data_IF_561760700118
#
_entry.id   IF_561760700118
#
_cell.length_a   1.000
_cell.length_b   1.000
_cell.length_c   1.000
_cell.angle_alpha   90.00
_cell.angle_beta   90.00
_cell.angle_gamma   90.00
#
_symmetry.space_group_name_H-M   'P 1'
#
loop_
_entity.id
_entity.type
_entity.pdbx_description
1 polymer ?
#
# COMPACT_ATOMS: atom_id res chain seq x y z
N UNK A 1 1.81 -59.97 -14.64
CA UNK A 1 2.30 -60.72 -13.50
C UNK A 1 2.28 -59.74 -12.05
N UNK A 2 1.29 -59.89 -10.92
CA UNK A 2 1.05 -59.73 -9.81
C UNK A 2 1.15 -58.31 -9.35
N UNK A 3 -0.13 -58.08 -9.34
CA UNK A 3 -0.90 -56.47 -8.46
C UNK A 3 -0.24 -56.90 -6.97
N UNK A 4 0.40 -55.73 -6.12
CA UNK A 4 0.23 -55.72 -4.76
C UNK A 4 -0.06 -54.14 -4.14
N UNK A 5 -1.60 -54.65 -3.83
CA UNK A 5 -2.42 -53.04 -3.47
C UNK A 5 -1.65 -53.66 -1.76
N UNK A 6 -1.42 -52.09 -1.40
CA UNK A 6 -0.85 -51.80 -0.15
C UNK A 6 -2.08 -50.54 0.71
N UNK A 7 -3.00 -51.53 1.15
CA UNK A 7 -4.04 -50.41 2.11
C UNK A 7 -3.21 -49.87 3.03
N UNK A 8 -3.53 -48.56 3.41
CA UNK A 8 -3.60 -47.01 4.23
C UNK A 8 -4.73 -47.21 5.02
N UNK A 9 -4.75 -47.09 6.36
CA UNK A 9 -5.40 -47.35 7.20
C UNK A 9 -5.36 -45.99 7.87
N UNK A 10 -6.64 -45.42 7.99
CA UNK A 10 -6.92 -44.16 8.14
C UNK A 10 -7.18 -44.45 9.61
N UNK A 11 -6.64 -43.59 10.87
CA UNK A 11 -6.51 -43.64 12.60
C UNK A 11 -7.34 -42.45 12.98
N UNK A 12 -8.34 -42.26 12.78
CA UNK A 12 -9.62 -40.92 13.46
C UNK A 12 -8.91 -41.17 15.23
N UNK A 13 -8.50 -39.87 15.41
CA UNK A 13 -8.35 -39.77 16.93
C UNK A 13 -9.70 -38.41 17.17
N UNK A 14 -10.53 -38.89 17.99
CA UNK A 14 -11.68 -38.13 18.50
C UNK A 14 -10.96 -37.97 19.98
N UNK A 15 -10.61 -36.20 19.72
CA UNK A 15 -10.52 -35.55 21.45
C UNK A 15 -11.67 -35.37 22.09
N UNK A 16 -11.95 -35.74 22.94
CA UNK A 16 -13.36 -35.83 24.10
C UNK A 16 -12.96 -34.62 24.61
N UNK A 17 -14.23 -33.52 24.69
CA UNK A 17 -14.02 -32.51 25.34
C UNK A 17 -14.85 -32.70 26.91
N UNK A 18 -13.90 -32.73 28.35
CA UNK A 18 -14.57 -32.82 29.34
C UNK A 18 -14.74 -31.28 29.91
N UNK A 19 -16.45 -31.18 29.72
CA UNK A 19 -17.33 -29.52 30.11
C UNK A 19 -17.15 -29.91 32.03
N UNK A 20 -16.15 -29.23 32.63
CA UNK A 20 -16.50 -29.48 34.08
C UNK A 20 -17.91 -28.16 34.36
N UNK A 21 -18.93 -28.55 34.74
CA UNK A 21 -19.87 -27.54 35.80
C UNK A 21 -19.78 -27.45 37.38
N UNK A 22 -19.09 -26.57 37.49
CA UNK A 22 -18.93 -26.46 39.02
C UNK A 22 -20.38 -25.09 39.23
N UNK A 23 -21.63 -25.51 39.95
CA UNK A 23 -22.10 -24.35 40.31
C UNK A 23 -22.21 -24.35 42.05
N UNK A 24 -21.51 -22.62 42.01
CA UNK A 24 -22.71 -22.67 43.33
C UNK A 24 -22.96 -21.27 43.66
N UNK A 25 -24.36 -20.81 44.06
CA UNK A 25 -25.30 -19.95 44.06
C UNK A 25 -24.85 -19.18 45.58
N UNK A 26 -24.94 -17.84 44.81
CA UNK A 26 -24.65 -16.47 45.98
C UNK A 26 -25.60 -15.54 45.66
N UNK A 27 -26.25 -15.21 46.27
CA UNK A 27 -27.47 -14.06 46.50
C UNK A 27 -26.42 -12.80 46.84
N UNK A 28 -26.44 -11.10 45.70
CA UNK A 28 -25.95 -10.11 46.12
C UNK A 28 -26.25 -9.43 45.72
N UNK A 29 -27.42 -8.48 45.88
CA UNK A 29 -27.45 -7.35 44.65
C UNK A 29 -26.41 -6.15 45.10
N UNK A 30 -25.56 -5.66 43.76
CA UNK A 30 -24.78 -3.99 44.22
C UNK A 30 -25.01 -3.89 42.77
N UNK A 31 -25.40 -2.97 41.66
CA UNK A 31 -25.47 -2.45 40.71
C UNK A 31 -23.64 -1.29 41.25
N UNK A 32 -22.63 -1.76 40.42
CA UNK A 32 -21.58 -1.09 40.37
C UNK A 32 -20.91 -1.59 38.74
N UNK A 33 -21.39 -0.25 37.57
CA UNK A 33 -20.72 -0.58 36.16
C UNK A 33 -19.12 -0.21 36.51
N UNK A 34 -19.04 -1.65 36.59
CA UNK A 34 -17.26 -1.67 36.46
C UNK A 34 -16.82 -2.17 35.18
N UNK A 35 -16.25 -1.14 34.10
CA UNK A 35 -15.77 -1.19 33.19
C UNK A 35 -14.78 -2.29 33.36
N UNK A 36 -14.62 -3.70 33.45
CA UNK A 36 -13.46 -4.22 33.26
C UNK A 36 -12.46 -4.16 32.17
N UNK A 37 -11.58 -2.93 32.72
CA UNK A 37 -10.40 -3.10 32.03
C UNK A 37 -9.78 -4.67 32.18
N UNK A 38 -10.08 -4.69 30.59
CA UNK A 38 -9.05 -6.32 30.33
C UNK A 38 -8.12 -5.26 30.15
N UNK A 39 -6.74 -5.69 30.85
CA UNK A 39 -5.28 -5.32 30.91
C UNK A 39 -4.86 -6.65 29.81
N UNK A 40 -5.27 -6.22 28.65
CA UNK A 40 -4.56 -7.27 27.47
C UNK A 40 -4.25 -6.27 27.04
N UNK A 41 -2.83 -6.64 26.32
CA UNK A 41 -1.85 -5.94 25.25
C UNK A 41 -2.65 -5.36 24.30
N UNK A 42 -2.74 -4.37 23.60
CA UNK A 42 -3.34 -3.61 22.62
C UNK A 42 -3.50 -4.96 21.38
N UNK A 43 -4.16 -5.49 20.66
CA UNK A 43 -3.98 -5.70 19.53
C UNK A 43 -4.95 -5.25 18.16
N UNK A 44 -4.06 -5.17 17.33
CA UNK A 44 -4.16 -5.08 15.97
C UNK A 44 -4.82 -5.93 14.22
N UNK A 45 -5.43 -5.52 13.95
CA UNK A 45 -5.79 -6.84 12.90
C UNK A 45 -4.91 -5.58 11.84
N UNK A 46 -4.25 -6.62 10.64
CA UNK A 46 -3.97 -5.80 9.25
C UNK A 46 -4.54 -7.02 8.20
N UNK A 47 -5.43 -6.34 7.39
CA UNK A 47 -6.33 -6.97 6.12
C UNK A 47 -4.85 -6.62 5.05
N UNK A 48 -4.57 -7.55 4.61
CA UNK A 48 -3.48 -7.08 3.49
C UNK A 48 -3.39 -8.55 2.31
N UNK A 49 -3.30 -7.56 1.11
CA UNK A 49 -3.48 -8.60 -0.17
C UNK A 49 -2.64 -9.96 0.05
N UNK A 50 -1.08 -9.43 0.39
CA UNK A 50 -0.02 -10.24 0.74
C UNK A 50 0.82 -9.59 1.38
N UNK A 51 1.59 -10.53 2.90
CA UNK A 51 2.79 -10.24 3.53
C UNK A 51 3.79 -10.76 3.51
N UNK A 52 3.90 -11.01 2.42
CA UNK A 52 5.10 -11.65 1.96
C UNK A 52 5.66 -11.67 0.54
N UNK A 53 4.81 -10.60 -0.37
CA UNK A 53 5.65 -10.25 -1.96
C UNK A 53 6.33 -9.15 -1.30
N UNK A 54 7.22 -8.75 -2.32
CA UNK A 54 7.88 -7.16 -1.79
C UNK A 54 7.56 -6.30 -1.47
N UNK A 55 6.61 -5.43 -1.53
CA UNK A 55 5.65 -4.19 -1.14
C UNK A 55 5.23 -4.54 0.31
N UNK A 56 4.27 -5.99 0.38
CA UNK A 56 3.76 -6.54 1.58
C UNK A 56 5.25 -6.53 2.95
N UNK A 57 5.64 -7.11 2.16
CA UNK A 57 7.01 -7.75 3.29
C UNK A 57 7.33 -6.19 4.00
N UNK A 58 7.51 -5.12 2.95
CA UNK A 58 8.19 -3.79 3.42
C UNK A 58 7.12 -3.29 4.61
N UNK A 59 5.71 -3.65 4.34
CA UNK A 59 4.75 -3.01 5.04
C UNK A 59 5.13 -4.03 6.38
N UNK A 60 5.21 -5.12 6.19
CA UNK A 60 4.98 -5.64 7.92
C UNK A 60 6.15 -5.34 8.46
N UNK A 61 7.25 -5.28 7.89
CA UNK A 61 8.44 -5.12 8.71
C UNK A 61 8.27 -3.96 9.57
N UNK A 62 8.02 -2.94 8.60
CA UNK A 62 7.38 -1.61 9.31
C UNK A 62 6.53 -1.63 10.09
N UNK A 63 5.51 -2.28 10.15
CA UNK A 63 4.55 -2.95 10.90
C UNK A 63 4.79 -3.22 12.43
N UNK A 64 5.62 -4.19 12.20
CA UNK A 64 6.24 -5.26 13.80
C UNK A 64 7.17 -4.69 14.20
N UNK A 65 8.09 -3.79 13.18
CA UNK A 65 8.61 -3.01 14.40
C UNK A 65 8.00 -1.77 15.68
N UNK A 66 7.20 -0.84 14.69
CA UNK A 66 6.27 0.14 15.67
C UNK A 66 5.15 -0.75 16.59
N UNK A 67 4.76 -2.18 16.50
CA UNK A 67 4.14 -2.91 17.50
C UNK A 67 5.14 -3.33 18.58
N UNK A 68 6.74 -3.55 18.01
CA UNK A 68 7.66 -4.17 19.27
C UNK A 68 7.43 -2.58 19.68
N UNK A 69 8.11 -1.51 19.21
CA UNK A 69 8.27 -0.12 19.98
C UNK A 69 6.98 -0.04 21.18
N UNK A 70 5.71 0.16 20.56
CA UNK A 70 4.43 0.59 21.28
C UNK A 70 4.07 -1.02 22.38
N UNK A 71 4.95 -2.10 22.27
CA UNK A 71 4.00 -3.43 23.09
C UNK A 71 2.92 -3.84 22.74
N UNK A 72 2.59 -3.57 21.19
CA UNK A 72 1.03 -3.81 20.47
C UNK A 72 1.53 -5.63 19.99
N UNK A 73 0.29 -6.09 19.78
CA UNK A 73 0.50 -7.89 19.08
C UNK A 73 -0.68 -7.15 17.81
N UNK A 74 0.31 -8.03 16.80
CA UNK A 74 -0.53 -7.50 15.16
C UNK A 74 -0.66 -8.78 14.88
N UNK A 75 -1.77 -9.18 14.28
CA UNK A 75 -2.27 -10.04 13.27
C UNK A 75 -2.63 -9.47 12.13
N UNK A 76 -1.85 -10.15 11.17
CA UNK A 76 -1.86 -10.41 9.82
C UNK A 76 -3.20 -11.55 9.50
N UNK A 77 -3.74 -10.52 8.00
CA UNK A 77 -4.90 -12.18 6.95
C UNK A 77 -4.52 -11.55 6.00
N UNK A 78 -3.59 -11.94 4.95
CA UNK A 78 -3.79 -12.39 3.39
C UNK A 78 -4.78 -12.36 2.73
N UNK A 79 -5.54 -11.63 2.18
CA UNK A 79 -6.72 -11.60 1.73
C UNK A 79 -6.05 -11.82 -0.38
N UNK A 80 -5.06 -11.74 -0.89
CA UNK A 80 -5.31 -11.74 -2.05
C UNK A 80 -5.90 -11.05 -2.74
N UNK A 81 -6.20 -9.74 -2.71
CA UNK A 81 -7.18 -9.18 -3.59
C UNK A 81 -8.53 -9.97 -3.50
N UNK A 82 -8.75 -10.96 -3.21
CA UNK A 82 -10.22 -11.83 -3.43
C UNK A 82 -11.23 -11.27 -2.27
N UNK A 83 -12.50 -10.46 -3.31
CA UNK A 83 -13.61 -10.19 -2.62
C UNK A 83 -13.96 -10.28 -1.54
N UNK A 84 -14.19 -11.24 -1.31
CA UNK A 84 -14.80 -12.29 -0.22
C UNK A 84 -13.93 -12.58 0.84
N UNK A 85 -12.52 -12.56 0.51
CA UNK A 85 -11.48 -12.97 1.54
C UNK A 85 -11.22 -11.48 2.26
N UNK A 86 -11.41 -10.22 1.56
CA UNK A 86 -11.03 -9.02 2.23
C UNK A 86 -12.05 -8.82 3.17
N UNK A 87 -13.75 -9.01 2.54
CA UNK A 87 -14.49 -8.94 3.62
C UNK A 87 -14.46 -10.02 4.87
N UNK A 88 -13.94 -11.22 4.89
CA UNK A 88 -13.95 -12.45 6.02
C UNK A 88 -12.82 -11.96 6.74
N UNK A 89 -11.85 -11.48 5.94
CA UNK A 89 -10.64 -11.09 7.10
C UNK A 89 -10.98 -9.84 8.04
N UNK A 90 -12.00 -8.81 7.90
CA UNK A 90 -12.34 -7.78 8.78
C UNK A 90 -13.18 -8.81 10.03
N UNK A 91 -13.95 -9.58 9.73
CA UNK A 91 -14.77 -9.99 10.52
C UNK A 91 -13.68 -11.47 11.52
N UNK A 92 -12.81 -12.02 10.48
CA UNK A 92 -11.74 -12.39 11.67
C UNK A 92 -10.85 -12.21 12.56
N UNK A 93 -10.49 -10.59 12.03
CA UNK A 93 -9.55 -10.26 13.01
C UNK A 93 -10.42 -9.49 14.30
N UNK A 94 -11.54 -8.96 13.71
CA UNK A 94 -12.85 -8.43 14.85
C UNK A 94 -13.42 -9.74 15.91
N UNK A 95 -13.45 -10.76 15.24
CA UNK A 95 -13.68 -11.88 16.10
C UNK A 95 -12.47 -12.72 16.87
N UNK A 96 -11.37 -12.51 16.56
CA UNK A 96 -10.07 -12.01 17.03
C UNK A 96 -9.85 -11.63 18.34
N UNK A 97 -10.57 -10.84 18.65
CA UNK A 97 -10.59 -9.56 19.50
C UNK A 97 -9.31 -8.23 19.05
N UNK A 98 -9.36 -7.96 18.13
CA UNK A 98 -8.54 -6.97 17.62
C UNK A 98 -9.45 -5.61 18.19
N UNK A 99 -8.50 -4.85 18.27
CA UNK A 99 -9.39 -3.31 18.93
C UNK A 99 -9.36 -2.38 17.70
N UNK A 100 -8.18 -2.37 16.98
CA UNK A 100 -8.35 -2.13 15.58
C UNK A 100 -8.10 -2.23 14.34
N UNK A 101 -8.52 -2.20 13.36
CA UNK A 101 -8.02 -2.93 12.16
C UNK A 101 -7.24 -2.07 10.89
N UNK A 102 -6.40 -2.21 10.33
CA UNK A 102 -6.18 -1.56 8.96
C UNK A 102 -6.31 -2.23 7.95
N UNK A 103 -6.77 -1.59 6.76
CA UNK A 103 -7.02 -2.52 5.22
C UNK A 103 -6.77 -1.90 4.41
N UNK A 104 -6.48 -2.89 3.66
CA UNK A 104 -6.32 -2.40 2.06
C UNK A 104 -7.16 -2.95 1.43
N UNK A 105 -8.46 -2.69 1.00
CA UNK A 105 -9.76 -3.27 0.35
C UNK A 105 -8.98 -3.16 -1.25
N UNK A 106 -9.76 -4.34 -2.08
CA UNK A 106 -9.43 -4.12 -3.54
C UNK A 106 -10.50 -3.05 -4.08
N UNK A 107 -11.84 -3.03 -3.77
CA UNK A 107 -12.93 -2.11 -4.09
C UNK A 107 -13.46 -1.66 -2.86
N UNK A 108 -14.10 -0.29 -3.32
CA UNK A 108 -15.33 0.33 -2.75
C UNK A 108 -16.07 -0.39 -1.53
N UNK A 109 -16.86 -1.49 -2.71
CA UNK A 109 -17.75 -2.29 -2.17
C UNK A 109 -17.83 -3.14 -1.23
N UNK A 110 -16.69 -3.60 -0.55
CA UNK A 110 -15.98 -4.23 0.66
C UNK A 110 -15.93 -3.42 1.93
N UNK A 111 -15.74 -2.08 1.65
CA UNK A 111 -15.63 -1.16 2.86
C UNK A 111 -17.05 -0.95 3.23
N UNK A 112 -18.49 -1.31 2.51
CA UNK A 112 -19.85 -1.14 3.58
C UNK A 112 -19.75 -2.51 4.68
N UNK A 113 -19.25 -3.90 4.30
CA UNK A 113 -19.22 -4.52 5.33
C UNK A 113 -18.05 -4.39 6.47
N UNK A 114 -16.96 -4.05 5.92
CA UNK A 114 -15.82 -3.61 6.81
C UNK A 114 -16.58 -2.33 7.94
N UNK A 115 -17.23 -1.50 7.27
CA UNK A 115 -17.46 -0.31 8.60
C UNK A 115 -19.00 -1.05 9.79
N UNK A 116 -19.60 -1.73 8.73
CA UNK A 116 -20.36 -2.64 9.35
C UNK A 116 -20.55 -3.24 10.69
N UNK A 117 -18.79 -3.74 9.97
CA UNK A 117 -18.67 -5.09 10.90
C UNK A 117 -17.35 -4.61 12.22
N UNK A 118 -17.09 -3.69 11.62
CA UNK A 118 -16.11 -2.78 13.25
C UNK A 118 -17.80 -1.66 13.92
N UNK A 119 -18.41 -1.15 12.88
CA UNK A 119 -19.46 -0.10 14.21
C UNK A 119 -19.42 -1.49 15.20
N UNK A 120 -20.30 -2.80 14.90
CA UNK A 120 -21.06 -3.47 15.97
C UNK A 120 -20.25 -4.13 16.36
N UNK A 121 -18.68 -4.55 16.12
CA UNK A 121 -18.21 -4.85 17.54
C UNK A 121 -17.04 -3.64 18.48
N UNK A 122 -17.39 -2.51 17.90
CA UNK A 122 -16.38 -1.63 18.36
C UNK A 122 -15.34 -1.41 18.44
N UNK A 123 -14.27 -1.91 16.88
CA UNK A 123 -12.99 -1.87 16.58
C UNK A 123 -13.05 -0.61 15.52
N UNK A 124 -11.72 -0.16 15.58
CA UNK A 124 -11.34 0.99 15.11
C UNK A 124 -10.95 0.57 13.23
N UNK A 125 -11.11 0.97 12.62
CA UNK A 125 -10.57 0.79 11.18
C UNK A 125 -10.61 1.90 10.54
N UNK A 126 -8.95 1.84 9.55
CA UNK A 126 -8.75 2.76 8.88
C UNK A 126 -7.95 1.87 7.80
N UNK A 127 -8.05 2.57 6.37
CA UNK A 127 -7.44 2.16 5.46
C UNK A 127 -6.43 2.80 5.15
N UNK A 128 -5.45 1.79 4.33
CA UNK A 128 -4.28 2.13 3.68
C UNK A 128 -4.10 1.93 2.21
N UNK A 129 -3.31 2.46 0.89
CA UNK A 129 -3.32 3.09 0.10
C UNK A 129 -4.63 3.11 -0.23
N UNK A 130 -5.46 3.28 -0.10
CA UNK A 130 -7.02 3.56 -0.44
C UNK A 130 -7.58 4.59 0.36
N UNK A 131 -8.64 5.08 -0.59
CA UNK A 131 -9.23 6.09 0.28
C UNK A 131 -11.25 6.18 -0.50
N UNK A 132 -12.05 6.28 0.48
CA UNK A 132 -13.18 6.29 -0.25
C UNK A 132 -13.78 7.67 -0.21
N UNK A 133 -14.04 8.03 -1.51
CA UNK A 133 -14.27 9.69 -1.80
C UNK A 133 -16.16 9.53 -2.15
N UNK A 134 -16.42 10.59 -1.76
CA UNK A 134 -17.72 11.17 -2.32
C UNK A 134 -17.95 11.04 -3.39
N UNK A 135 -17.41 11.42 -4.89
CA UNK A 135 -17.43 11.43 -6.34
C UNK A 135 -17.21 9.61 -6.73
N UNK A 136 -16.65 8.79 -6.03
CA UNK A 136 -16.63 7.33 -6.66
C UNK A 136 -17.48 6.71 -5.85
N UNK A 137 -18.18 6.66 -4.47
CA UNK A 137 -18.49 5.82 -3.73
C UNK A 137 -19.88 6.41 -2.48
N UNK A 138 -20.93 7.59 -3.04
CA UNK A 138 -21.17 8.61 -2.10
C UNK A 138 -21.92 7.88 -1.48
N UNK A 139 -22.58 6.63 -0.98
CA UNK A 139 -23.23 5.76 -0.28
C UNK A 139 -22.41 5.38 0.69
N UNK A 140 -20.90 4.80 0.52
CA UNK A 140 -20.07 4.21 1.23
C UNK A 140 -19.54 5.36 2.09
N UNK A 141 -18.78 6.30 1.27
CA UNK A 141 -18.36 7.36 1.87
C UNK A 141 -19.94 7.98 2.95
N UNK A 142 -20.48 8.18 2.72
CA UNK A 142 -21.43 8.50 3.77
C UNK A 142 -21.79 7.79 5.30
N UNK A 143 -21.67 6.09 4.72
CA UNK A 143 -21.79 5.62 5.86
C UNK A 143 -20.21 5.62 6.71
N UNK A 144 -19.43 5.66 5.92
CA UNK A 144 -17.87 5.99 6.44
C UNK A 144 -17.96 7.57 7.16
N UNK A 145 -18.86 8.54 7.23
CA UNK A 145 -19.16 9.43 7.69
C UNK A 145 -19.84 9.24 9.07
N UNK A 146 -20.65 8.77 9.20
CA UNK A 146 -21.70 8.18 9.88
C UNK A 146 -21.18 7.12 10.94
N UNK A 147 -19.82 6.94 11.10
CA UNK A 147 -19.11 5.47 12.11
C UNK A 147 -18.42 6.61 12.76
N UNK A 148 -18.98 5.84 14.13
CA UNK A 148 -18.20 5.88 15.03
C UNK A 148 -16.67 5.78 15.37
N UNK A 149 -16.41 4.64 14.41
CA UNK A 149 -15.00 3.57 14.30
C UNK A 149 -14.38 3.79 13.26
N UNK A 150 -14.63 4.06 11.58
CA UNK A 150 -13.80 4.71 10.88
C UNK A 150 -13.02 5.64 11.08
N UNK A 151 -12.03 5.96 11.34
CA UNK A 151 -11.43 6.62 11.27
C UNK A 151 -10.71 7.59 10.17
N UNK A 152 -10.66 7.03 9.11
CA UNK A 152 -10.00 7.62 7.94
C UNK A 152 -9.28 6.31 7.37
N UNK A 153 -8.37 7.04 6.12
CA UNK A 153 -7.75 6.37 4.94
C UNK A 153 -6.03 7.48 4.74
N UNK A 154 -4.81 6.75 4.77
CA UNK A 154 -3.91 6.85 4.24
C UNK A 154 -3.68 6.51 2.56
N UNK A 155 -3.46 7.40 2.31
CA UNK A 155 -2.90 7.19 0.43
C UNK A 155 -2.34 7.88 -0.67
N UNK A 156 -1.91 7.40 -1.55
CA UNK A 156 -0.58 8.01 -2.47
C UNK A 156 -1.68 9.12 -3.16
N UNK A 157 -1.19 10.22 -3.89
CA UNK A 157 -1.63 10.78 -4.83
C UNK A 157 -1.35 10.42 -6.18
N UNK A 158 -1.85 9.59 -6.67
CA UNK A 158 -1.77 9.03 -8.19
C UNK A 158 -1.60 9.63 -9.16
N UNK A 159 -2.17 10.97 -9.35
CA UNK A 159 -2.30 11.84 -10.22
C UNK A 159 -0.56 12.82 -10.06
N UNK A 160 -0.70 13.03 -8.92
CA UNK A 160 0.97 13.62 -8.78
C UNK A 160 2.32 12.82 -8.85
N UNK A 161 2.02 11.73 -8.74
CA UNK A 161 3.17 10.37 -8.69
C UNK A 161 3.13 10.69 -10.23
N UNK A 162 2.23 10.56 -11.35
CA UNK A 162 1.99 10.66 -12.42
C UNK A 162 2.73 11.40 -12.93
N UNK A 163 2.54 13.11 -12.81
CA UNK A 163 3.01 13.98 -13.18
C UNK A 163 4.85 14.25 -13.01
N UNK A 164 4.94 13.41 -12.07
CA UNK A 164 6.33 13.38 -11.33
C UNK A 164 7.38 12.34 -12.42
N UNK A 165 6.83 11.32 -12.70
CA UNK A 165 7.24 10.31 -13.18
C UNK A 165 7.57 10.94 -14.97
N UNK A 166 6.57 11.22 -15.26
CA UNK A 166 6.81 12.25 -16.86
C UNK A 166 8.26 13.32 -16.52
N UNK A 167 8.05 13.91 -15.25
CA UNK A 167 8.75 15.09 -15.37
C UNK A 167 10.13 14.39 -15.66
N UNK A 168 10.68 13.06 -14.79
CA UNK A 168 11.79 12.92 -14.76
C UNK A 168 11.90 12.45 -16.25
N UNK A 169 11.18 12.11 -17.59
CA UNK A 169 11.63 11.84 -19.02
C UNK A 169 11.83 12.87 -19.83
N UNK A 170 10.91 14.01 -19.74
CA UNK A 170 10.88 15.18 -19.72
C UNK A 170 12.19 15.99 -19.66
N UNK A 171 12.42 16.13 -18.74
CA UNK A 171 14.16 16.46 -17.57
C UNK A 171 14.83 15.99 -18.95
N UNK A 172 15.10 14.80 -18.70
CA UNK A 172 16.01 13.69 -20.06
C UNK A 172 15.79 14.49 -21.47
N UNK A 173 14.66 14.58 -21.62
CA UNK A 173 14.95 15.31 -23.15
C UNK A 173 13.90 14.19 -24.23
N UNK A 174 13.52 13.03 -23.36
CA UNK A 174 12.13 12.48 -24.01
C UNK A 174 11.13 12.84 -24.50
N UNK A 175 10.41 12.96 -25.71
CA UNK A 175 9.48 13.25 -25.84
C UNK A 175 8.13 12.81 -25.96
N UNK A 176 8.72 10.95 -26.56
CA UNK A 176 7.89 10.44 -27.43
C UNK A 176 7.28 9.00 -26.58
N UNK A 177 6.41 9.35 -25.83
CA UNK A 177 6.33 8.45 -24.28
C UNK A 177 5.31 7.28 -24.70
N UNK A 178 5.68 5.89 -24.64
CA UNK A 178 5.08 4.66 -24.80
C UNK A 178 4.58 4.55 -22.91
N UNK A 179 2.60 3.83 -23.24
CA UNK A 179 2.04 3.69 -21.87
C UNK A 179 1.68 2.05 -21.84
N UNK A 180 2.29 1.68 -20.38
CA UNK A 180 1.72 0.34 -20.59
C UNK A 180 1.22 0.23 -19.36
N UNK A 181 -0.04 0.04 -19.56
CA UNK A 181 -1.42 -0.24 -18.01
C UNK A 181 -1.31 -1.94 -17.55
N UNK A 182 -1.85 -2.07 -16.50
CA UNK A 182 -2.45 -3.29 -15.66
C UNK A 182 -3.45 -3.89 -16.78
N UNK A 183 -4.42 -2.95 -16.39
CA UNK A 183 -5.78 -4.08 -16.84
C UNK A 183 -7.00 -2.13 -16.98
N UNK A 184 -7.20 -2.41 -18.27
CA UNK A 184 -8.39 -1.28 -18.57
C UNK A 184 -9.75 -1.04 -17.16
N UNK A 185 -9.58 0.18 -16.89
CA UNK A 185 -10.36 0.94 -15.89
C UNK A 185 -10.02 0.57 -14.01
N UNK A 186 -8.37 0.09 -14.34
CA UNK A 186 -7.89 -0.02 -12.69
C UNK A 186 -7.98 1.44 -12.23
N UNK A 187 -8.27 1.74 -11.07
CA UNK A 187 -8.50 3.04 -10.62
C UNK A 187 -6.91 3.76 -10.30
N UNK A 188 -5.81 2.86 -10.18
CA UNK A 188 -4.55 3.34 -9.45
C UNK A 188 -4.21 3.87 -11.02
N UNK A 189 -4.16 3.03 -11.89
CA UNK A 189 -3.57 3.13 -13.47
C UNK A 189 -4.31 4.68 -13.78
N UNK A 190 -5.54 4.76 -13.70
CA UNK A 190 -6.04 6.03 -14.24
C UNK A 190 -6.19 6.74 -13.49
N UNK A 191 -5.68 6.58 -12.40
CA UNK A 191 -5.15 8.21 -11.58
C UNK A 191 -3.51 8.55 -12.21
N UNK A 192 -2.40 7.67 -12.11
CA UNK A 192 -1.56 8.03 -12.61
C UNK A 192 -0.84 8.31 -14.59
N UNK A 193 -2.23 7.69 -14.88
CA UNK A 193 -2.37 8.53 -16.64
C UNK A 193 -3.09 9.49 -16.45
N UNK A 194 -3.85 10.13 -15.51
CA UNK A 194 -4.09 11.41 -15.46
C UNK A 194 -3.41 12.29 -15.18
N UNK A 195 -2.34 11.80 -14.23
CA UNK A 195 -0.67 12.86 -13.46
C UNK A 195 -0.08 12.77 -15.01
N UNK A 196 -0.03 11.62 -16.20
CA UNK A 196 0.99 11.69 -17.28
C UNK A 196 0.43 12.77 -18.16
N UNK A 197 -0.95 12.90 -18.53
CA UNK A 197 -1.54 13.88 -19.88
C UNK A 197 -1.53 14.99 -18.87
N UNK A 198 -1.32 15.02 -17.63
CA UNK A 198 -1.51 16.58 -17.07
C UNK A 198 0.31 17.11 -16.87
N UNK A 199 1.40 16.39 -16.73
CA UNK A 199 2.29 16.72 -17.05
C UNK A 199 2.94 17.08 -17.84
N UNK A 200 2.80 16.37 -19.11
CA UNK A 200 2.80 16.69 -20.44
C UNK A 200 1.97 18.04 -21.17
N UNK A 201 0.72 18.07 -20.45
CA UNK A 201 -0.03 19.24 -20.67
C UNK A 201 0.39 20.72 -20.76
N UNK A 202 1.35 20.24 -19.56
CA UNK A 202 2.03 21.63 -18.61
C UNK A 202 3.38 21.70 -19.58
N UNK A 203 4.16 20.68 -19.58
CA UNK A 203 5.11 20.95 -20.86
C UNK A 203 5.22 21.55 -21.99
N UNK A 204 4.04 20.67 -22.79
CA UNK A 204 3.94 21.86 -24.39
C UNK A 204 3.10 22.97 -23.87
N UNK A 205 2.60 23.45 -22.87
CA UNK A 205 2.33 25.14 -22.53
C UNK A 205 3.31 25.98 -22.39
N UNK A 206 4.45 25.36 -21.61
CA UNK A 206 5.80 25.80 -21.61
C UNK A 206 6.46 25.70 -22.58
N UNK A 207 6.60 24.78 -23.23
CA UNK A 207 7.74 24.72 -24.28
C UNK A 207 6.63 24.29 -25.86
N UNK A 208 6.51 25.15 -26.05
CA UNK A 208 5.41 25.31 -27.36
C UNK A 208 6.37 25.06 -28.90
N UNK A 209 7.52 24.75 -28.60
CA UNK A 209 8.39 24.36 -29.62
C UNK A 209 9.07 22.80 -29.20
N UNK A 210 8.72 22.34 -28.10
CA UNK A 210 9.68 21.29 -27.52
C UNK A 210 8.66 20.25 -27.41
N UNK A 211 7.56 20.10 -27.84
CA UNK A 211 6.46 19.29 -27.09
C UNK A 211 6.73 17.76 -26.82
N UNK A 212 6.24 17.10 -26.37
CA UNK A 212 6.05 15.84 -25.90
C UNK A 212 4.77 15.27 -26.26
N UNK A 213 4.66 13.66 -26.57
CA UNK A 213 3.31 13.10 -27.02
C UNK A 213 3.38 11.96 -26.08
N UNK A 214 2.39 11.76 -25.32
CA UNK A 214 1.91 9.76 -25.13
C UNK A 214 1.51 9.40 -26.04
N UNK A 215 1.81 8.22 -25.92
CA UNK A 215 1.07 7.12 -26.66
C UNK A 215 -0.82 6.64 -26.15
N UNK A 216 -1.32 6.00 -26.70
CA UNK A 216 -2.78 5.28 -26.34
C UNK A 216 -2.32 4.27 -25.31
N UNK A 217 -2.40 3.59 -23.82
CA UNK A 217 -1.95 2.63 -23.15
C UNK A 217 -2.08 1.25 -23.98
N UNK A 218 -0.99 0.84 -23.59
CA UNK A 218 -1.08 -0.79 -24.37
C UNK A 218 -1.43 -1.77 -22.76
N UNK A 219 -2.25 -2.86 -22.54
CA UNK A 219 -2.58 -2.99 -21.70
C UNK A 219 -1.99 -4.85 -21.20
N UNK A 220 -1.04 -5.00 -19.99
CA UNK A 220 -0.02 -6.01 -19.84
C UNK A 220 -0.62 -6.88 -18.86
N UNK A 221 -2.20 -6.74 -18.30
CA UNK A 221 -2.17 -7.41 -17.65
C UNK A 221 -1.00 -7.19 -16.26
N UNK A 222 -0.92 -8.25 -15.04
CA UNK A 222 0.40 -8.11 -14.33
C UNK A 222 1.23 -9.43 -14.63
N UNK A 223 1.68 -9.22 -15.94
CA UNK A 223 2.38 -10.52 -16.18
C UNK A 223 3.77 -9.74 -17.08
N UNK A 224 5.38 -10.07 -16.99
CA UNK A 224 5.92 -10.48 -17.59
C UNK A 224 5.61 -10.12 -19.09
N UNK A 225 5.74 -11.03 -19.42
CA UNK A 225 5.02 -11.65 -21.10
C UNK A 225 4.67 -10.63 -21.74
N UNK A 226 2.98 -10.47 -20.73
CA UNK A 226 2.05 -8.84 -21.13
C UNK A 226 2.68 -7.53 -21.47
N UNK A 227 3.86 -7.33 -20.06
CA UNK A 227 5.02 -6.42 -20.37
C UNK A 227 5.73 -6.02 -21.69
N UNK A 228 6.36 -7.32 -22.38
CA UNK A 228 7.19 -7.16 -23.09
C UNK A 228 6.42 -7.45 -24.52
N UNK A 229 5.49 -7.74 -24.43
CA UNK A 229 4.75 -7.71 -25.50
C UNK A 229 3.72 -6.59 -25.90
N UNK A 230 3.32 -5.57 -24.79
CA UNK A 230 3.02 -4.27 -24.97
C UNK A 230 4.68 -3.54 -25.24
N UNK A 231 5.62 -3.43 -25.21
CA UNK A 231 6.70 -2.92 -25.02
C UNK A 231 7.22 -3.00 -26.70
N UNK A 232 7.01 -4.09 -27.38
CA UNK A 232 7.17 -4.65 -28.63
C UNK A 232 6.09 -3.80 -29.27
N UNK A 233 5.13 -3.72 -29.11
CA UNK A 233 4.24 -3.22 -29.73
C UNK A 233 4.05 -1.97 -30.05
N UNK A 234 4.31 -1.29 -28.72
CA UNK A 234 5.04 0.56 -28.82
C UNK A 234 5.93 0.71 -30.00
N UNK A 235 7.38 -0.16 -29.95
CA UNK A 235 8.71 -0.09 -30.20
C UNK A 235 8.10 0.29 -31.90
N UNK A 236 7.46 -0.80 -32.40
CA UNK A 236 6.92 -1.44 -33.25
C UNK A 236 6.26 -0.13 -34.47
N UNK A 237 5.02 0.31 -33.47
CA UNK A 237 4.08 1.28 -33.84
C UNK A 237 4.42 2.91 -33.82
N UNK A 238 5.78 2.88 -32.95
CA UNK A 238 6.67 4.44 -33.10
C UNK A 238 7.56 4.06 -33.01
N UNK A 239 8.63 4.21 -33.76
CA UNK A 239 10.13 4.25 -33.97
C UNK A 239 10.61 5.09 -33.80
N UNK A 240 10.22 6.41 -33.16
CA UNK A 240 11.12 7.53 -32.81
C UNK A 240 9.99 7.69 -31.20
N UNK A 241 9.81 6.33 -30.94
CA UNK A 241 9.58 6.37 -29.13
C UNK A 241 11.02 6.09 -28.09
N UNK A 242 11.12 7.36 -27.19
CA UNK A 242 12.19 7.51 -26.98
C UNK A 242 11.80 7.08 -25.25
N UNK A 243 10.74 7.11 -25.19
CA UNK A 243 10.78 6.61 -23.42
C UNK A 243 9.12 5.73 -22.83
N UNK A 244 9.26 4.45 -22.29
CA UNK A 244 8.46 3.71 -21.72
C UNK A 244 7.96 4.23 -20.29
N UNK A 245 6.27 3.81 -19.87
CA UNK A 245 5.99 3.79 -18.44
C UNK A 245 5.32 3.23 -18.36
N UNK A 246 5.96 1.53 -18.20
CA UNK A 246 4.86 0.60 -17.33
C UNK A 246 4.32 0.84 -16.05
N UNK A 247 3.05 0.44 -15.63
CA UNK A 247 2.43 0.18 -15.05
C UNK A 247 3.34 -0.24 -13.70
N UNK A 248 3.71 0.03 -12.25
CA UNK A 248 4.12 -1.00 -11.72
C UNK A 248 3.74 -1.80 -10.44
N UNK A 249 3.62 -1.96 -9.53
CA UNK A 249 3.44 -3.22 -9.12
C UNK A 249 3.99 -4.52 -8.41
N UNK A 250 5.02 -4.38 -8.29
CA UNK A 250 6.08 -5.90 -8.17
C UNK A 250 6.42 -6.27 -8.72
N UNK A 251 7.04 -5.71 -10.00
CA UNK A 251 7.84 -5.53 -10.93
C UNK A 251 7.35 -6.30 -12.48
N UNK A 252 6.45 -7.39 -12.44
CA UNK A 252 6.46 -8.39 -13.44
C UNK A 252 6.62 -7.47 -15.22
N UNK A 253 5.32 -6.50 -15.32
CA UNK A 253 5.23 -6.13 -16.33
C UNK A 253 6.20 -4.90 -16.88
N UNK A 254 6.86 -4.58 -16.15
CA UNK A 254 8.01 -3.79 -15.65
C UNK A 254 9.28 -4.52 -16.23
N UNK A 255 9.55 -5.32 -15.47
CA UNK A 255 10.66 -6.36 -15.96
C UNK A 255 10.70 -6.71 -17.59
N UNK A 256 9.19 -7.30 -18.07
CA UNK A 256 9.18 -7.58 -19.57
C UNK A 256 9.17 -6.31 -20.75
N UNK A 257 8.90 -5.22 -20.10
CA UNK A 257 9.08 -4.53 -20.95
C UNK A 257 11.01 -3.48 -20.70
N UNK A 258 11.20 -3.59 -19.93
CA UNK A 258 12.89 -3.76 -19.81
C UNK A 258 13.44 -4.59 -20.74
N UNK A 259 12.84 -6.06 -20.49
CA UNK A 259 13.70 -7.12 -20.82
C UNK A 259 13.70 -7.29 -22.90
N UNK A 260 12.37 -6.68 -23.02
CA UNK A 260 12.20 -6.77 -24.49
C UNK A 260 12.79 -4.97 -25.25
N UNK A 261 13.07 -3.84 -24.34
CA UNK A 261 13.87 -2.59 -24.65
C UNK A 261 15.68 -3.71 -24.77
N UNK A 262 15.74 -4.39 -24.04
CA UNK A 262 17.40 -5.27 -24.24
C UNK A 262 17.06 -5.72 -25.48
N UNK A 263 16.44 -6.69 -25.76
CA UNK A 263 16.76 -7.50 -26.74
C UNK A 263 16.41 -6.52 -27.88
N UNK A 264 16.18 -5.46 -28.18
CA UNK A 264 16.00 -4.75 -29.34
C UNK A 264 16.90 -4.06 -29.50
N UNK A 265 18.48 -3.93 -27.92
CA UNK A 265 19.12 -3.54 -28.73
C UNK A 265 18.91 -1.75 -28.45
N UNK A 266 17.74 -1.24 -27.66
CA UNK A 266 17.23 0.49 -27.71
C UNK A 266 17.68 0.66 -25.95
N UNK A 267 18.44 -0.08 -25.10
CA UNK A 267 18.44 0.54 -23.91
C UNK A 267 19.21 1.87 -23.85
N UNK A 268 19.98 2.50 -24.71
CA UNK A 268 20.45 3.78 -24.62
C UNK A 268 19.55 4.29 -25.46
N UNK A 269 18.62 3.97 -25.71
CA UNK A 269 17.83 4.88 -27.10
C UNK A 269 16.01 5.26 -26.04
N UNK A 270 15.74 4.47 -25.12
CA UNK A 270 14.49 4.38 -24.63
C UNK A 270 14.54 4.58 -23.55
N UNK A 271 14.61 5.87 -22.07
CA UNK A 271 14.41 5.81 -21.09
C UNK A 271 13.13 5.12 -20.39
N UNK A 272 13.39 4.23 -19.50
CA UNK A 272 12.04 3.71 -18.37
C UNK A 272 12.01 4.35 -17.19
N UNK A 273 10.97 4.03 -16.83
CA UNK A 273 9.97 4.70 -15.82
C UNK A 273 8.96 4.35 -15.04
N UNK A 274 8.66 3.87 -13.74
CA UNK A 274 7.45 3.50 -13.28
C UNK A 274 7.51 3.33 -11.53
N UNK A 275 6.85 2.64 -10.86
CA UNK A 275 6.28 2.85 -9.54
C UNK A 275 7.08 1.63 -8.72
N UNK A 276 7.12 1.62 -7.66
CA UNK A 276 7.50 -0.10 -6.74
C UNK A 276 9.11 -0.22 -7.21
N UNK A 277 9.68 0.44 -6.59
CA UNK A 277 11.11 0.03 -6.72
C UNK A 277 11.43 -1.01 -6.89
N UNK A 278 12.21 -1.23 -8.53
CA UNK A 278 12.89 -3.02 -8.11
C UNK A 278 13.89 -2.82 -7.11
N UNK A 279 13.88 -4.56 -6.92
CA UNK A 279 15.19 -4.52 -5.84
C UNK A 279 16.67 -4.54 -6.23
N UNK A 280 16.75 -4.39 -7.37
CA UNK A 280 17.64 -3.92 -8.79
C UNK A 280 17.83 -3.14 -9.33
N UNK A 281 17.23 -1.79 -8.39
CA UNK A 281 17.40 -0.42 -9.12
C UNK A 281 18.24 0.14 -10.01
N UNK A 282 19.32 0.11 -8.38
CA UNK A 282 20.52 0.85 -8.42
C UNK A 282 21.85 0.48 -9.60
N UNK A 283 21.38 -0.72 -10.15
CA UNK A 283 22.55 -1.57 -11.20
C UNK A 283 21.93 -1.28 -12.06
N UNK A 284 20.09 -0.80 -12.62
CA UNK A 284 19.95 -0.49 -13.77
C UNK A 284 19.94 1.00 -13.77
N UNK A 285 19.73 2.10 -12.82
CA UNK A 285 20.31 3.39 -12.58
C UNK A 285 21.73 3.41 -13.55
N UNK A 286 22.77 2.63 -13.27
CA UNK A 286 24.35 2.64 -13.39
C UNK A 286 23.81 2.51 -14.61
N UNK A 287 23.73 1.09 -15.44
CA UNK A 287 23.45 0.54 -16.61
C UNK A 287 22.41 1.59 -17.80
N UNK A 288 21.77 2.24 -17.29
CA UNK A 288 20.84 2.89 -17.92
C UNK A 288 19.67 2.26 -18.34
N UNK A 289 19.00 0.70 -18.07
CA UNK A 289 18.31 0.45 -17.84
C UNK A 289 16.75 0.97 -17.46
N UNK A 290 16.99 1.81 -16.51
CA UNK A 290 15.87 2.38 -15.86
C UNK A 290 16.76 4.26 -15.87
N UNK A 291 15.52 5.00 -15.73
CA UNK A 291 15.98 6.35 -15.83
C UNK A 291 14.73 6.89 -14.43
N UNK A 292 14.56 6.19 -13.96
CA UNK A 292 13.72 6.57 -12.41
C UNK A 292 12.45 5.35 -12.22
N UNK A 293 12.63 5.44 -10.73
CA UNK A 293 11.16 5.05 -10.12
C UNK A 293 10.55 5.77 -8.59
N UNK A 294 9.53 5.87 -8.91
CA UNK A 294 8.91 5.85 -7.59
C UNK A 294 8.23 5.25 -6.29
N UNK A 295 8.39 5.19 -5.19
CA UNK A 295 8.13 4.07 -4.33
C UNK A 295 8.48 4.70 -2.80
N UNK A 296 8.57 3.74 -2.40
CA UNK A 296 8.59 4.07 -0.73
C UNK A 296 7.27 3.99 0.24
N UNK A 297 6.62 4.04 -0.40
CA UNK A 297 4.85 4.07 -0.02
C UNK A 297 4.58 2.80 0.88
N UNK A 298 5.21 2.35 0.79
CA UNK A 298 5.24 0.84 1.98
C UNK A 298 4.77 1.34 3.19
N UNK A 299 5.07 3.06 3.96
CA UNK A 299 5.37 3.18 5.36
C UNK A 299 3.74 4.00 5.63
N UNK A 300 3.34 4.21 4.14
CA UNK A 300 1.64 4.44 4.87
C UNK A 300 1.18 3.37 5.41
N UNK A 301 1.00 2.32 5.19
CA UNK A 301 0.17 1.55 6.31
C UNK A 301 0.71 2.09 7.98
N UNK A 302 2.31 2.16 8.49
CA UNK A 302 2.66 2.87 9.35
C UNK A 302 1.63 3.93 10.01
N UNK A 303 1.14 4.86 9.27
CA UNK A 303 0.13 6.11 9.60
C UNK A 303 -1.01 5.40 10.10
N UNK A 304 -1.43 4.64 9.05
CA UNK A 304 -2.74 3.97 9.95
C UNK A 304 -2.71 3.14 10.64
N UNK A 305 -1.45 2.89 11.18
CA UNK A 305 -1.61 2.10 12.08
C UNK A 305 -2.00 2.62 13.38
N UNK A 306 -0.88 3.84 12.96
CA UNK A 306 -0.97 4.80 13.99
C UNK A 306 -2.18 5.62 14.58
N UNK A 307 -2.55 6.22 13.79
CA UNK A 307 -4.64 6.63 13.74
C UNK A 307 -4.66 5.62 14.68
N UNK A 308 -5.01 3.97 14.16
CA UNK A 308 -6.15 3.30 15.08
C UNK A 308 -5.77 2.88 16.47
N UNK A 309 -4.08 3.22 16.19
CA UNK A 309 -3.30 3.05 18.39
C UNK A 309 -4.21 4.09 19.25
N UNK A 310 -3.61 5.08 18.39
CA UNK A 310 -4.26 6.49 18.96
C UNK A 310 -5.86 6.79 19.36
N UNK A 311 -5.96 6.23 18.53
CA UNK A 311 -8.06 6.02 18.61
C UNK A 311 -8.19 4.90 19.37
N UNK A 312 -7.41 4.02 20.10
CA UNK A 312 -7.52 2.74 21.13
C UNK A 312 -6.97 3.76 22.47
N UNK A 313 -5.75 4.55 22.20
CA UNK A 313 -5.45 4.97 23.21
C UNK A 313 -6.31 6.26 24.01
N UNK A 314 -7.44 6.76 23.30
CA UNK A 314 -8.23 7.87 23.46
C UNK A 314 -7.73 9.28 23.31
N UNK A 315 -6.44 8.87 22.36
CA UNK A 315 -5.77 10.69 21.96
C UNK A 315 -6.70 11.51 21.28
N UNK A 316 -7.35 10.65 20.22
CA UNK A 316 -8.31 10.94 19.42
C UNK A 316 -9.63 11.40 19.68
N UNK A 317 -10.19 12.27 20.23
CA UNK A 317 -11.29 12.58 21.03
C UNK A 317 -12.38 13.09 19.66
N UNK A 318 -13.83 12.31 19.38
CA UNK A 318 -14.77 12.82 18.63
C UNK A 318 -13.90 12.33 16.97
N UNK A 319 -14.18 11.20 16.57
CA UNK A 319 -13.99 10.84 15.51
C UNK A 319 -15.71 11.08 14.79
N UNK A 320 -16.82 10.76 15.61
CA UNK A 320 -18.01 10.93 14.93
C UNK A 320 -18.47 11.84 13.97
N UNK A 321 -18.77 11.18 12.53
CA UNK A 321 -18.71 11.91 11.47
C UNK A 321 -17.68 12.85 10.88
N UNK A 322 -16.36 12.58 11.62
CA UNK A 322 -15.18 13.06 10.96
C UNK A 322 -14.16 12.10 10.46
N UNK A 323 -14.19 11.69 10.04
CA UNK A 323 -12.79 10.75 9.35
C UNK A 323 -11.49 11.51 8.93
N UNK A 324 -10.50 11.00 8.65
CA UNK A 324 -9.00 11.78 8.20
C UNK A 324 -8.97 11.26 7.05
N UNK A 325 -9.01 12.22 6.11
CA UNK A 325 -7.90 11.87 4.94
C UNK A 325 -6.43 12.39 4.33
N UNK A 326 -5.45 11.25 4.46
CA UNK A 326 -4.07 11.36 4.71
C UNK A 326 -3.36 11.60 3.31
N UNK A 327 -3.23 12.10 2.34
CA UNK A 327 -2.10 12.07 1.59
C UNK A 327 -0.85 11.82 1.67
N UNK A 328 -0.16 10.74 1.50
CA UNK A 328 1.13 10.28 1.72
C UNK A 328 1.84 10.37 0.37
N UNK A 329 3.21 10.71 0.62
CA UNK A 329 4.25 11.30 -0.79
C UNK A 329 4.70 9.89 -0.77
N UNK A 330 4.72 9.58 -2.57
CA UNK A 330 6.03 8.63 -3.21
C UNK A 330 7.56 9.19 -2.81
N UNK A 331 8.49 8.42 -2.52
CA UNK A 331 10.13 8.94 -3.17
C UNK A 331 10.14 8.52 -4.40
N UNK A 332 11.00 8.93 -4.77
CA UNK A 332 11.81 9.50 -6.35
C UNK A 332 13.36 9.17 -6.45
N UNK A 333 13.47 8.14 -7.32
CA UNK A 333 15.33 7.91 -7.13
C UNK A 333 15.41 7.81 -8.88
N UNK A 334 16.05 8.80 -9.04
CA UNK A 334 16.27 8.57 -10.72
C UNK A 334 17.76 8.98 -10.99
N UNK A 335 18.88 8.65 -9.90
CA UNK A 335 20.07 8.72 -10.04
C UNK A 335 20.53 7.40 -8.99
N UNK A 336 21.73 7.43 -9.69
CA UNK A 336 22.52 6.26 -8.80
C UNK A 336 22.99 6.97 -7.21
N UNK A 337 23.08 8.25 -6.80
CA UNK A 337 23.16 8.79 -5.81
C UNK A 337 21.66 9.02 -4.71
N UNK A 338 20.85 9.10 -5.52
CA UNK A 338 19.64 9.28 -4.52
C UNK A 338 19.57 7.73 -4.30
N UNK A 339 19.29 6.20 -4.93
CA UNK A 339 19.07 5.23 -4.89
C UNK A 339 20.11 4.75 -3.61
N UNK A 340 21.51 4.90 -4.06
CA UNK A 340 22.26 4.93 -2.26
C UNK A 340 21.79 5.72 -1.03
N UNK A 341 21.29 6.89 -1.08
CA UNK A 341 20.44 7.41 0.00
C UNK A 341 19.47 6.77 0.68
N UNK A 342 18.66 6.21 -0.64
CA UNK A 342 17.19 5.69 -0.51
C UNK A 342 18.06 4.24 0.25
N UNK A 343 18.88 3.41 -0.21
CA UNK A 343 18.92 2.12 0.32
C UNK A 343 19.80 2.31 1.83
N UNK A 344 20.32 3.47 2.18
CA UNK A 344 20.62 3.84 3.13
C UNK A 344 19.92 3.92 4.49
N UNK A 345 18.89 4.90 4.24
CA UNK A 345 17.88 4.94 4.77
C UNK A 345 16.65 4.80 4.88
N UNK A 346 16.25 3.62 3.91
CA UNK A 346 14.95 2.79 3.49
C UNK A 346 14.99 1.21 3.43
N UNK A 347 16.77 0.91 3.48
CA UNK A 347 16.44 -0.42 3.15
C UNK A 347 17.05 -1.55 4.05
N UNK A 348 18.59 -0.58 4.08
CA UNK A 348 19.34 -1.17 5.15
C UNK A 348 19.00 -0.89 6.55
N UNK A 349 18.07 0.02 6.79
CA UNK A 349 17.71 0.65 8.26
C UNK A 349 15.98 0.84 7.72
N UNK A 350 15.15 1.27 8.73
CA UNK A 350 13.51 1.93 8.49
C UNK A 350 13.88 3.05 8.67
N UNK A 351 13.16 4.13 8.23
CA UNK A 351 12.91 5.56 8.00
C UNK A 351 12.53 6.12 9.51
N UNK A 352 12.30 5.17 10.52
CA UNK A 352 11.68 5.97 12.16
C UNK A 352 12.84 4.82 12.78
N UNK A 353 13.25 5.35 13.22
CA UNK A 353 13.63 4.70 15.01
C UNK A 353 12.67 4.68 15.87
N UNK A 354 12.67 3.65 17.15
CA UNK A 354 11.90 3.06 17.85
C UNK A 354 11.63 4.39 18.58
N UNK A 355 12.06 5.47 18.98
CA UNK A 355 11.76 6.45 19.95
C UNK A 355 10.39 7.94 18.95
N UNK A 356 11.36 7.68 17.54
CA UNK A 356 10.34 8.42 17.13
C UNK A 356 9.02 7.77 17.02
N UNK A 357 8.91 6.13 16.68
CA UNK A 357 7.97 5.49 16.69
C UNK A 357 6.90 5.69 17.84
N UNK A 358 7.21 5.60 19.28
CA UNK A 358 7.40 6.09 20.42
C UNK A 358 6.41 7.51 20.29
N UNK A 359 7.11 8.59 19.60
CA UNK A 359 6.46 9.56 19.59
C UNK A 359 5.94 10.11 18.84
N UNK A 360 5.33 9.46 17.69
CA UNK A 360 4.59 9.33 16.39
C UNK A 360 3.20 9.10 17.34
N UNK A 361 3.08 8.04 18.38
CA UNK A 361 1.93 7.25 19.23
C UNK A 361 1.36 8.35 20.05
N UNK A 362 2.44 9.47 20.50
CA UNK A 362 1.51 10.76 21.32
C UNK A 362 1.15 11.98 20.41
N UNK A 363 1.50 11.77 19.02
CA UNK A 363 0.81 12.98 17.93
C UNK A 363 -1.07 13.33 17.95
N UNK A 364 -1.27 14.30 17.81
CA UNK A 364 -2.19 15.30 17.68
C UNK A 364 -2.70 14.78 15.59
N UNK A 365 -3.76 14.27 15.25
CA UNK A 365 -4.34 14.10 14.24
C UNK A 365 -3.57 15.22 13.09
N UNK A 366 -3.41 16.28 13.31
CA UNK A 366 -2.79 16.85 12.42
C UNK A 366 -1.21 16.94 11.97
N UNK A 367 -0.16 16.36 13.65
CA UNK A 367 0.98 17.09 13.71
C UNK A 367 1.02 15.27 12.62
N UNK A 368 0.39 14.26 12.92
CA UNK A 368 1.20 12.71 12.68
C UNK A 368 0.50 12.60 10.82
N UNK A 369 -0.58 13.80 10.40
CA UNK A 369 -0.42 14.18 8.81
C UNK A 369 0.60 15.32 8.57
N UNK A 370 1.18 16.30 9.31
CA UNK A 370 2.22 16.73 8.84
C UNK A 370 3.49 16.04 9.18
N UNK A 371 3.59 14.77 9.75
CA UNK A 371 4.61 14.23 10.18
C UNK A 371 4.89 13.32 8.69
N UNK A 372 3.64 12.48 8.41
CA UNK A 372 3.40 11.97 7.15
C UNK A 372 3.80 12.26 6.08
N UNK A 373 3.53 13.70 5.75
CA UNK A 373 3.15 14.43 4.54
C UNK A 373 5.24 15.15 4.33
N UNK A 374 5.95 14.67 5.02
CA UNK A 374 7.52 15.31 5.20
C UNK A 374 7.93 14.21 5.34
N UNK A 375 7.38 12.90 4.68
CA UNK A 375 8.76 11.55 4.50
C UNK A 375 9.56 11.72 3.04
N UNK A 376 10.62 11.98 2.99
CA UNK A 376 11.60 11.80 2.07
C UNK A 376 12.87 11.21 2.40
N UNK A 377 13.58 11.04 1.66
CA UNK A 377 15.31 10.93 1.63
C UNK A 377 15.88 11.46 2.43
N UNK A 378 15.86 13.13 2.14
CA UNK A 378 16.15 13.77 2.89
C UNK A 378 15.61 13.79 4.36
N UNK A 379 14.12 14.19 4.29
CA UNK A 379 13.78 13.87 6.03
C UNK A 379 14.66 12.73 6.67
N UNK A 380 14.57 11.66 5.88
CA UNK A 380 14.86 10.14 6.77
C UNK A 380 16.24 10.61 7.08
N UNK A 381 17.33 11.32 6.06
CA UNK A 381 18.95 11.56 6.35
C UNK A 381 19.33 12.72 7.39
N UNK A 382 18.25 13.94 7.20
CA UNK A 382 18.31 14.68 8.50
C UNK A 382 17.86 14.42 9.67
N UNK A 383 17.02 13.47 10.16
CA UNK A 383 16.51 12.64 11.46
C UNK A 383 17.32 11.75 11.57
N UNK A 384 18.67 11.26 10.72
CA UNK A 384 19.62 10.20 11.16
C UNK A 384 20.83 10.74 11.65
N UNK A 385 21.02 12.06 11.33
CA UNK A 385 22.20 12.85 11.25
C UNK A 385 22.05 13.54 12.54
N UNK A 386 21.57 13.57 13.49
CA UNK A 386 21.11 14.14 15.10
C UNK A 386 21.23 13.02 15.89
#
# INVERSE_FOLDING_TARGET
>A
MKKVLKKVTAATMAATMVVGLAACGGSGSGSSDKSASKSGKIKIGVSIWSSTDVLGSQCKKILDEAAKALDVEVQYVDQGHVSEKVTASVEQLAAAGCQGIIICNSSDTEMTSAIKTCNDNKVYLAQFFRVISEKNSADIYQAAKDSDYYIGAVHEDEPANGEELVNILLEKGDRNIGLIGWEQGDATWLGRWEGYKAGVEKWNKENPNDKATLSEPQYAGTTSEGGSKAAEALMAADPDLDALIPAGGGGDPLQGAIAAVERAGKTSDIDIVSTDFLPDLGERLENGSMAGESGGHYCDPLISFMMVYNAIKGNYKDFGGKFEDVPFPYLYVSSPDDYKAYEKYFVDQLPYTDEELVDMSKLSMEDLKATAAKLSIEDAASRAGN
#
